data_IF_051072756957
#
_entry.id   IF_051072756957
#
_cell.length_a   1.000
_cell.length_b   1.000
_cell.length_c   1.000
_cell.angle_alpha   90.00
_cell.angle_beta   90.00
_cell.angle_gamma   90.00
#
_symmetry.space_group_name_H-M   'P 1'
#
loop_
_entity.id
_entity.type
_entity.pdbx_description
1 polymer ?
#
# COMPACT_ATOMS: atom_id res chain seq x y z
N UNK A 1 -5.50 -10.52 6.26
CA UNK A 1 -4.00 -10.86 6.26
C UNK A 1 -3.34 -10.47 5.86
N UNK A 2 -1.82 -9.40 5.96
CA UNK A 2 -0.98 -9.44 5.10
C UNK A 2 -0.01 -10.21 4.14
N UNK A 3 0.12 -9.60 2.90
CA UNK A 3 0.86 -10.15 2.13
C UNK A 3 2.34 -9.91 1.94
N UNK A 4 3.31 -10.07 2.02
CA UNK A 4 4.76 -9.26 2.15
C UNK A 4 5.34 -10.15 0.49
N UNK A 5 5.16 -8.96 -0.27
CA UNK A 5 5.75 -9.03 -1.86
C UNK A 5 6.82 -8.22 -2.14
N UNK A 6 7.81 -8.81 -2.70
CA UNK A 6 9.64 -8.23 -3.16
C UNK A 6 9.08 -7.77 -3.95
N UNK A 7 9.52 -6.96 -4.76
CA UNK A 7 9.67 -6.34 -6.20
C UNK A 7 10.93 -5.63 -6.54
N UNK A 8 11.59 -5.66 -7.31
CA UNK A 8 12.81 -5.13 -7.76
C UNK A 8 13.66 -4.44 -6.40
N UNK A 9 14.06 -5.87 -5.70
CA UNK A 9 14.59 -5.18 -4.16
C UNK A 9 13.92 -4.34 -3.00
N UNK A 10 13.17 -3.99 -3.44
CA UNK A 10 12.25 -3.58 -2.17
C UNK A 10 11.38 -4.72 -1.87
N UNK A 11 10.49 -4.28 -0.91
CA UNK A 11 9.84 -5.37 0.37
C UNK A 11 8.74 -4.15 0.43
N UNK A 12 7.14 -4.79 0.00
CA UNK A 12 6.23 -4.50 -0.05
C UNK A 12 5.01 -5.22 0.69
N UNK A 13 4.12 -4.96 1.34
CA UNK A 13 3.33 -5.12 2.10
C UNK A 13 1.66 -5.02 1.83
N UNK A 14 0.70 -6.07 1.12
CA UNK A 14 -0.79 -5.76 0.50
C UNK A 14 -1.81 -6.12 1.39
N UNK A 15 -2.26 -5.48 2.14
CA UNK A 15 -3.62 -6.44 2.44
C UNK A 15 -4.56 -6.80 1.98
N UNK A 16 -4.66 -8.20 2.23
CA UNK A 16 -5.29 -9.12 1.30
C UNK A 16 -7.21 -8.65 1.50
N UNK A 17 -7.73 -7.85 2.42
CA UNK A 17 -8.87 -7.53 2.69
C UNK A 17 -9.36 -6.02 1.43
N UNK A 18 -8.11 -5.27 1.30
CA UNK A 18 -8.49 -3.78 0.60
C UNK A 18 -7.92 -3.92 -1.07
N UNK A 19 -6.78 -4.82 -0.95
CA UNK A 19 -5.85 -5.21 -2.32
C UNK A 19 -4.68 -3.58 -2.03
N UNK A 20 -4.59 -2.80 -0.80
CA UNK A 20 -3.81 -2.08 -0.63
C UNK A 20 -2.15 -2.88 -0.90
N UNK A 21 -1.22 -1.96 -0.98
CA UNK A 21 0.03 -2.09 -0.58
C UNK A 21 0.76 -0.93 -0.02
N UNK A 22 1.93 -1.52 0.73
CA UNK A 22 2.24 -0.59 1.76
C UNK A 22 3.92 -0.98 1.80
N UNK A 23 4.59 0.33 1.71
CA UNK A 23 6.56 0.02 1.93
C UNK A 23 6.48 -0.56 3.63
N UNK A 24 5.43 -0.21 4.26
CA UNK A 24 6.19 -0.38 5.69
C UNK A 24 5.27 -1.62 6.11
N UNK A 25 5.34 -2.49 7.03
CA UNK A 25 4.43 -3.25 7.42
C UNK A 25 3.45 -2.68 8.33
N UNK A 26 4.14 -2.09 8.94
CA UNK A 26 2.78 -1.26 10.22
C UNK A 26 1.86 -0.75 9.63
N UNK A 27 2.13 -0.52 8.44
CA UNK A 27 0.75 0.26 7.39
C UNK A 27 -0.31 -0.71 6.82
N UNK A 28 0.15 -2.20 6.25
CA UNK A 28 -0.71 -3.10 6.06
C UNK A 28 -1.32 -3.56 7.09
N UNK A 29 -0.89 -3.73 8.82
CA UNK A 29 -1.29 -4.08 9.91
C UNK A 29 -2.46 -3.24 10.29
N UNK A 30 -2.22 -2.07 9.96
CA UNK A 30 -3.40 -0.99 10.41
C UNK A 30 -4.07 -1.30 9.41
N UNK A 31 -4.38 -1.28 8.15
CA UNK A 31 -4.77 -1.68 7.34
C UNK A 31 -5.89 -2.56 7.54
N UNK A 32 -5.19 -3.74 7.87
CA UNK A 32 -5.76 -5.12 8.16
C UNK A 32 -6.87 -5.04 9.02
N UNK A 33 -6.08 -4.69 10.31
CA UNK A 33 -7.14 -4.06 11.77
C UNK A 33 -8.12 -3.39 11.44
N UNK A 34 -8.22 -2.57 10.69
CA UNK A 34 -9.34 -1.39 10.34
C UNK A 34 -10.34 -1.51 9.53
N UNK A 35 -9.74 -2.52 8.48
CA UNK A 35 -10.54 -3.10 7.49
C UNK A 35 -11.45 -4.39 8.58
N UNK A 36 -10.41 -5.24 8.93
CA UNK A 36 -11.85 -6.20 9.93
C UNK A 36 -12.44 -5.77 11.07
N UNK A 37 -12.26 -4.47 11.09
CA UNK A 37 -12.95 -3.24 12.27
C UNK A 37 -14.48 -3.43 12.02
N UNK A 38 -13.69 -2.60 11.30
CA UNK A 38 -15.31 -1.40 10.55
C UNK A 38 -15.39 -2.13 8.84
N UNK A 39 -15.06 -3.04 8.25
CA UNK A 39 -14.86 -3.31 7.40
C UNK A 39 -15.33 -2.13 5.83
N UNK A 40 -14.69 -1.11 6.31
CA UNK A 40 -13.84 0.03 5.66
C UNK A 40 -12.73 0.48 5.31
N UNK A 41 -11.83 0.90 4.13
CA UNK A 41 -10.70 1.18 4.42
C UNK A 41 -10.53 2.52 5.14
N UNK A 42 -9.36 2.99 5.84
CA UNK A 42 -9.46 4.27 6.40
C UNK A 42 -8.16 5.40 5.84
N UNK A 43 -8.94 6.59 5.65
CA UNK A 43 -8.73 7.09 4.60
C UNK A 43 -6.69 7.72 4.69
N UNK A 44 -6.89 7.87 5.98
CA UNK A 44 -5.43 8.51 6.52
C UNK A 44 -4.44 6.83 6.49
N UNK A 45 -4.77 5.71 6.12
CA UNK A 45 -3.72 4.38 6.15
C UNK A 45 -3.72 4.35 4.80
N UNK A 46 -4.73 4.55 3.72
CA UNK A 46 -4.53 4.57 2.37
C UNK A 46 -3.90 5.67 1.57
N UNK A 47 -3.47 6.83 2.17
CA UNK A 47 -2.74 8.26 2.28
C UNK A 47 -0.96 7.49 1.95
N UNK A 48 -1.10 6.39 3.09
CA UNK A 48 0.05 5.89 2.82
C UNK A 48 0.52 4.47 1.95
N UNK A 49 -0.55 3.71 1.35
CA UNK A 49 -0.55 3.23 0.26
C UNK A 49 0.40 3.32 -0.77
N UNK A 50 1.06 2.54 -1.70
CA UNK A 50 2.31 2.81 -2.84
C UNK A 50 1.58 1.92 -4.08
N UNK A 51 1.62 2.59 -4.78
CA UNK A 51 1.45 2.08 -6.36
C UNK A 51 2.69 1.12 -6.78
N UNK A 52 2.46 -0.28 -6.83
CA UNK A 52 3.49 -0.92 -6.93
C UNK A 52 3.98 -0.79 -8.53
N UNK A 53 2.77 -0.34 -9.38
CA UNK A 53 3.88 0.46 -10.92
C UNK A 53 4.45 1.22 -11.01
N UNK A 54 4.50 2.92 -10.15
CA UNK A 54 5.13 3.70 -10.13
C UNK A 54 6.89 3.77 -10.20
N UNK A 55 6.90 2.37 -9.63
CA UNK A 55 8.86 2.37 -9.18
C UNK A 55 9.67 2.47 -10.86
N UNK A 56 9.22 2.65 -11.72
CA UNK A 56 9.95 3.34 -13.03
C UNK A 56 9.48 4.39 -13.48
N UNK A 57 9.30 5.48 -12.59
CA UNK A 57 9.17 6.87 -13.04
C UNK A 57 10.29 7.97 -12.49
N UNK A 58 11.43 7.82 -13.16
CA UNK A 58 11.83 8.83 -14.19
C UNK A 58 10.78 9.82 -14.85
N UNK A 59 10.42 10.86 -14.49
CA UNK A 59 9.66 11.88 -15.31
C UNK A 59 8.27 11.92 -15.68
N UNK A 60 7.33 11.81 -14.38
CA UNK A 60 6.31 13.03 -14.85
C UNK A 60 6.65 13.85 -14.82
N UNK A 61 7.23 14.24 -15.19
CA UNK A 61 6.45 15.86 -16.20
C UNK A 61 5.65 16.68 -15.17
N UNK A 62 5.80 17.26 -14.92
CA UNK A 62 5.19 18.97 -14.96
C UNK A 62 4.50 19.56 -16.08
N UNK A 63 3.64 19.44 -16.39
CA UNK A 63 2.97 20.29 -17.50
C UNK A 63 1.52 19.95 -17.52
N UNK A 64 0.02 20.96 -17.26
CA UNK A 64 0.00 21.90 -18.05
C UNK A 64 -0.16 23.01 -16.88
#
# INVERSE_FOLDING_TARGET
MVKEVKKEGLTFYICEECGLAYKERIWAEKCEKFCSEYHACSLEITSHAVEMDTLNFEKQNFSQ
#
